data_IF_808114101265
#
_entry.id   IF_808114101265
#
_cell.length_a   1.000
_cell.length_b   1.000
_cell.length_c   1.000
_cell.angle_alpha   90.00
_cell.angle_beta   90.00
_cell.angle_gamma   90.00
#
_symmetry.space_group_name_H-M   'P 1'
#
loop_
_entity.id
_entity.type
_entity.pdbx_description
1 polymer ?
#
# COMPACT_ATOMS: atom_id res chain seq x y z
N UNK A 1 -12.04 18.01 -48.59
CA UNK A 1 -11.15 17.39 -48.53
C UNK A 1 -10.37 17.42 -46.92
N UNK A 2 -8.72 18.02 -47.92
CA UNK A 2 -8.19 18.90 -46.76
C UNK A 2 -8.06 19.36 -45.08
N UNK A 3 -9.13 20.41 -45.40
CA UNK A 3 -9.49 20.59 -43.96
C UNK A 3 -9.89 19.45 -42.93
N UNK A 4 -10.93 18.45 -43.67
CA UNK A 4 -11.59 17.35 -42.57
C UNK A 4 -10.68 16.64 -42.29
N UNK A 5 -9.58 15.95 -42.93
CA UNK A 5 -8.36 15.31 -43.21
C UNK A 5 -7.33 15.82 -41.70
N UNK A 6 -7.16 17.16 -41.59
CA UNK A 6 -6.39 18.21 -40.50
C UNK A 6 -7.25 18.00 -39.25
N UNK A 7 -8.32 18.34 -39.43
CA UNK A 7 -9.37 17.84 -38.42
C UNK A 7 -9.31 16.63 -37.75
N UNK A 8 -9.40 15.75 -38.58
CA UNK A 8 -9.19 14.29 -37.57
C UNK A 8 -8.08 13.87 -37.16
N UNK A 9 -6.95 13.98 -38.00
CA UNK A 9 -5.71 14.39 -37.23
C UNK A 9 -5.71 14.52 -35.96
N UNK A 10 -5.68 16.20 -36.31
CA UNK A 10 -5.62 16.83 -34.83
C UNK A 10 -6.26 16.23 -33.70
N UNK A 11 -7.80 15.47 -33.57
CA UNK A 11 -8.51 15.29 -32.59
C UNK A 11 -8.11 13.32 -32.44
N UNK A 12 -7.42 12.86 -33.32
CA UNK A 12 -6.61 11.57 -33.33
C UNK A 12 -5.23 11.78 -32.33
N UNK A 13 -5.07 12.40 -32.60
CA UNK A 13 -3.41 13.10 -32.15
C UNK A 13 -3.50 13.69 -30.51
N UNK A 14 -4.37 14.83 -30.33
CA UNK A 14 -5.19 14.97 -29.08
C UNK A 14 -5.84 13.57 -27.99
N UNK A 15 -6.17 12.75 -28.62
CA UNK A 15 -6.69 11.18 -28.16
C UNK A 15 -5.57 10.54 -27.93
N UNK A 16 -4.30 9.88 -28.10
CA UNK A 16 -3.15 9.82 -28.52
C UNK A 16 -2.59 10.06 -27.45
N UNK A 17 -2.31 12.04 -26.88
CA UNK A 17 -1.69 12.14 -25.96
C UNK A 17 -2.49 12.00 -24.66
N UNK A 18 -4.04 12.29 -24.90
CA UNK A 18 -4.61 11.94 -23.49
C UNK A 18 -4.30 10.55 -22.79
N UNK A 19 -4.14 9.69 -23.70
CA UNK A 19 -3.98 8.19 -22.93
C UNK A 19 -3.00 8.37 -22.46
N UNK A 20 -2.02 8.97 -23.38
CA UNK A 20 -0.40 8.59 -23.29
C UNK A 20 -0.15 8.95 -21.72
N UNK A 21 -0.91 10.52 -21.17
CA UNK A 21 -0.76 11.56 -19.98
C UNK A 21 -1.81 10.42 -18.69
N UNK A 22 -2.95 9.77 -19.29
CA UNK A 22 -3.74 8.76 -18.09
C UNK A 22 -2.86 7.90 -17.87
N UNK A 23 -2.70 6.98 -19.00
CA UNK A 23 -1.58 6.06 -18.46
C UNK A 23 -0.28 6.41 -17.73
N UNK A 24 0.50 7.33 -17.57
CA UNK A 24 1.74 8.03 -17.12
C UNK A 24 1.09 8.49 -15.59
N UNK A 25 -0.01 8.79 -15.34
CA UNK A 25 -0.63 9.43 -14.51
C UNK A 25 -1.10 8.13 -13.40
N UNK A 26 -1.84 7.19 -13.96
CA UNK A 26 -2.27 5.73 -13.43
C UNK A 26 -1.17 4.91 -13.25
N UNK A 27 -0.37 5.03 -13.58
CA UNK A 27 0.82 4.51 -13.10
C UNK A 27 1.88 5.35 -12.26
N UNK A 28 2.13 6.49 -12.24
CA UNK A 28 2.73 7.40 -11.52
C UNK A 28 1.77 7.08 -9.50
N UNK A 29 0.30 7.26 -9.59
CA UNK A 29 -0.53 7.39 -8.79
C UNK A 29 0.23 5.04 -8.18
N UNK A 30 -0.42 4.36 -9.35
CA UNK A 30 -0.43 3.08 -8.46
C UNK A 30 1.69 2.91 -8.11
N UNK A 31 2.12 3.65 -8.73
CA UNK A 31 3.84 3.55 -7.97
C UNK A 31 4.04 3.76 -6.37
N UNK A 32 3.42 4.82 -5.99
CA UNK A 32 3.53 5.37 -4.76
C UNK A 32 2.60 4.80 -3.91
N UNK A 33 1.86 3.74 -4.31
CA UNK A 33 1.39 2.78 -3.59
C UNK A 33 2.20 2.22 -2.85
N UNK A 34 2.93 2.20 -3.35
CA UNK A 34 3.86 0.55 -2.87
C UNK A 34 4.89 1.22 -1.63
N UNK A 35 5.07 0.66 -0.44
CA UNK A 35 6.18 0.84 0.26
C UNK A 35 7.49 0.44 -0.18
N UNK A 36 8.45 1.89 0.42
CA UNK A 36 10.03 1.86 -0.09
C UNK A 36 10.56 0.44 0.94
N UNK A 37 10.96 -0.66 0.28
CA UNK A 37 11.58 -1.82 0.80
C UNK A 37 12.84 -1.14 1.26
N UNK A 38 13.81 -0.92 0.44
CA UNK A 38 15.00 -0.21 0.27
C UNK A 38 15.15 1.04 0.92
N UNK A 39 15.69 0.64 2.19
CA UNK A 39 15.75 1.85 3.33
C UNK A 39 16.36 1.73 4.42
N UNK A 40 17.17 2.55 5.13
CA UNK A 40 17.81 2.67 6.41
C UNK A 40 16.67 3.21 7.09
N UNK A 41 16.69 3.35 8.07
CA UNK A 41 15.73 3.48 8.99
C UNK A 41 16.27 4.16 10.69
N UNK A 42 16.03 5.06 11.31
CA UNK A 42 16.19 5.19 12.35
C UNK A 42 14.96 5.48 13.67
N UNK A 43 14.14 4.71 14.62
CA UNK A 43 13.61 4.42 15.09
C UNK A 43 13.84 4.58 16.40
N UNK A 44 13.14 4.93 17.28
CA UNK A 44 13.23 5.00 18.30
C UNK A 44 12.73 3.77 18.93
N UNK A 45 13.13 3.54 20.15
CA UNK A 45 12.90 2.27 20.93
C UNK A 45 13.70 0.48 20.63
N UNK A 46 14.72 0.52 19.12
CA UNK A 46 15.36 -0.11 19.36
C UNK A 46 16.71 -0.37 19.74
N UNK A 47 16.89 -1.10 20.75
CA UNK A 47 18.22 -1.50 21.25
C UNK A 47 20.12 -1.97 20.52
N UNK A 48 19.34 -2.60 19.68
CA UNK A 48 20.40 -2.59 18.31
C UNK A 48 19.64 -2.28 16.94
N UNK A 49 21.08 -2.60 16.16
CA UNK A 49 20.35 -2.42 14.91
C UNK A 49 19.73 -4.27 14.73
N UNK A 50 18.91 -3.62 13.24
CA UNK A 50 18.40 -5.20 12.80
C UNK A 50 18.36 -5.01 10.91
N UNK A 51 17.94 -5.95 10.63
CA UNK A 51 17.86 -6.44 9.54
C UNK A 51 16.67 -6.65 9.08
N UNK A 52 16.12 -6.27 7.77
CA UNK A 52 15.04 -7.21 6.76
C UNK A 52 15.23 -7.08 5.46
N UNK A 53 15.47 -8.27 5.37
CA UNK A 53 15.52 -8.78 3.99
C UNK A 53 14.90 -9.61 3.04
N UNK A 54 14.27 -9.14 1.99
CA UNK A 54 12.95 -9.96 1.43
C UNK A 54 14.05 -10.85 -0.01
N UNK A 55 13.11 -11.89 -0.45
CA UNK A 55 13.93 -12.83 -1.47
C UNK A 55 13.26 -12.30 -2.62
N UNK A 56 13.57 -12.90 -3.40
CA UNK A 56 12.67 -12.68 -4.99
C UNK A 56 11.17 -12.78 -4.84
N UNK A 57 10.78 -13.72 -3.96
CA UNK A 57 8.77 -13.80 -3.75
C UNK A 57 8.40 -12.79 -2.57
N UNK A 58 9.80 -11.56 -2.35
CA UNK A 58 9.20 -10.52 -0.85
C UNK A 58 8.90 -11.10 0.00
N UNK A 59 9.29 -12.78 0.56
CA UNK A 59 9.47 -13.12 1.87
C UNK A 59 10.10 -12.53 3.03
N UNK A 60 10.04 -11.81 3.85
CA UNK A 60 11.02 -11.18 4.58
C UNK A 60 11.63 -12.25 5.81
N UNK A 61 12.85 -12.61 5.43
CA UNK A 61 13.71 -12.81 6.75
C UNK A 61 14.05 -11.69 7.51
N UNK A 62 13.99 -11.49 8.69
CA UNK A 62 14.48 -10.67 9.69
C UNK A 62 15.58 -11.26 10.79
N UNK A 63 16.66 -10.38 10.67
CA UNK A 63 17.95 -10.36 11.75
C UNK A 63 18.24 -9.37 12.43
N UNK A 64 18.52 -10.29 13.93
CA UNK A 64 18.67 -8.84 14.82
C UNK A 64 19.24 -9.24 15.96
N UNK A 65 19.83 -8.96 17.24
CA UNK A 65 20.62 -9.26 18.01
C UNK A 65 19.46 -9.87 19.51
N UNK A 66 18.71 -9.68 18.94
CA UNK A 66 17.67 -9.74 20.32
C UNK A 66 16.31 -10.20 19.94
N UNK A 67 15.23 -11.04 20.77
CA UNK A 67 14.11 -11.04 20.50
C UNK A 67 12.99 -9.97 20.13
N UNK A 68 13.40 -8.82 21.11
CA UNK A 68 12.13 -7.71 21.37
C UNK A 68 12.55 -6.75 19.81
N UNK A 69 13.88 -6.48 19.13
CA UNK A 69 13.75 -6.20 18.15
C UNK A 69 13.45 -6.88 17.00
N UNK A 70 13.80 -8.12 16.72
CA UNK A 70 13.29 -8.47 16.01
C UNK A 70 11.71 -8.98 15.73
N UNK A 71 11.20 -8.43 17.31
CA UNK A 71 9.91 -8.32 16.61
C UNK A 71 9.45 -6.97 16.49
N UNK A 72 10.14 -6.50 16.60
CA UNK A 72 9.74 -4.95 16.23
C UNK A 72 9.78 -4.87 15.05
N UNK A 73 11.05 -5.81 14.16
CA UNK A 73 11.03 -6.00 12.97
C UNK A 73 9.69 -6.72 11.98
N UNK A 74 9.40 -7.95 13.16
CA UNK A 74 8.69 -8.77 12.12
C UNK A 74 7.08 -8.01 12.19
N UNK A 75 7.04 -6.71 13.08
CA UNK A 75 5.70 -6.05 12.77
C UNK A 75 5.05 -4.84 12.11
N UNK A 76 7.13 -4.74 12.17
CA UNK A 76 7.32 -3.37 10.95
C UNK A 76 6.87 -3.40 9.63
N UNK A 77 7.42 -5.43 9.39
CA UNK A 77 7.27 -6.05 7.93
C UNK A 77 5.82 -6.56 7.55
N UNK A 78 5.13 -6.85 8.63
CA UNK A 78 4.06 -6.96 9.00
C UNK A 78 2.93 -5.97 8.32
N UNK A 79 2.94 -4.69 9.35
CA UNK A 79 2.72 -3.06 8.69
C UNK A 79 3.05 -2.73 7.20
N UNK A 80 4.30 -3.08 6.25
CA UNK A 80 4.39 -2.77 5.04
C UNK A 80 3.60 -3.70 3.99
N UNK A 81 3.36 -4.89 4.70
CA UNK A 81 2.54 -5.87 3.25
C UNK A 81 1.21 -5.82 3.54
N UNK A 82 0.84 -5.96 4.50
CA UNK A 82 -0.83 -6.44 5.75
C UNK A 82 -1.33 -5.06 6.15
N UNK A 83 -1.08 -4.05 6.18
CA UNK A 83 -2.04 -2.72 6.85
C UNK A 83 -3.43 -2.62 7.37
N UNK A 84 -3.61 -2.73 5.47
CA UNK A 84 -5.06 -2.71 5.51
C UNK A 84 -5.70 -3.81 6.25
N UNK A 85 -5.16 -5.37 5.84
CA UNK A 85 -5.68 -6.16 6.65
C UNK A 85 -5.47 -6.68 8.08
N UNK A 86 -4.67 -5.95 8.93
CA UNK A 86 -4.09 -5.85 10.39
C UNK A 86 -5.39 -4.61 11.09
N UNK A 87 -5.32 -3.95 10.31
CA UNK A 87 -6.24 -2.66 10.71
C UNK A 87 -7.78 -3.38 10.47
N UNK A 88 -8.47 -3.69 9.50
CA UNK A 88 -9.51 -4.29 9.52
C UNK A 88 -9.75 -5.52 10.41
N UNK A 89 -9.26 -6.38 10.56
CA UNK A 89 -8.96 -7.41 11.59
C UNK A 89 -9.13 -6.86 13.21
N UNK A 90 -8.29 -6.14 13.24
CA UNK A 90 -7.99 -4.91 14.60
C UNK A 90 -9.59 -4.15 15.01
N UNK A 91 -10.23 -3.61 14.14
CA UNK A 91 -11.49 -2.61 14.07
C UNK A 91 -12.60 -4.10 13.85
N UNK A 92 -12.47 -4.83 13.15
CA UNK A 92 -13.37 -6.13 13.41
C UNK A 92 -13.34 -7.01 14.98
N UNK A 93 -12.21 -6.92 15.65
CA UNK A 93 -12.71 -7.70 16.98
C UNK A 93 -12.88 -6.88 17.63
N UNK A 94 -12.56 -5.37 17.86
CA UNK A 94 -13.03 -4.25 18.67
C UNK A 94 -14.76 -4.15 18.38
N UNK A 95 -15.13 -4.73 17.53
CA UNK A 95 -16.56 -4.51 17.37
C UNK A 95 -16.67 -2.68 16.77
N UNK A 96 -15.81 -2.19 15.73
CA UNK A 96 -15.55 -0.70 14.99
C UNK A 96 -15.25 -0.97 14.10
N UNK A 97 -16.09 -2.06 13.28
CA UNK A 97 -15.82 -1.93 11.49
C UNK A 97 -16.88 -0.96 10.71
N UNK A 98 -17.54 -0.57 11.51
CA UNK A 98 -18.55 0.17 11.22
C UNK A 98 -18.28 1.80 10.91
N UNK A 99 -16.93 2.24 11.83
CA UNK A 99 -16.48 3.45 11.62
C UNK A 99 -15.64 3.48 9.71
N UNK A 100 -15.64 2.55 9.65
CA UNK A 100 -14.86 2.47 8.25
C UNK A 100 -16.23 2.12 6.94
N UNK A 101 -16.78 0.93 7.55
CA UNK A 101 -17.60 0.91 6.25
C UNK A 101 -19.09 1.27 6.73
N UNK A 102 -19.57 2.06 7.98
CA UNK A 102 -21.25 2.85 7.97
C UNK A 102 -21.93 1.60 8.64
N UNK A 103 -23.22 2.02 8.42
CA UNK A 103 -24.44 0.90 8.62
C UNK A 103 -24.40 -0.17 8.44
N UNK A 104 -23.82 -0.66 7.16
CA UNK A 104 -23.61 -2.35 6.41
C UNK A 104 -23.29 -3.48 7.66
N UNK A 105 -22.33 -2.77 8.76
CA UNK A 105 -21.73 -3.67 9.47
C UNK A 105 -21.62 -3.39 11.04
N UNK A 106 -22.74 -2.80 11.07
CA UNK A 106 -23.51 -2.91 12.60
C UNK A 106 -23.60 -3.94 13.51
N UNK A 107 -24.43 -4.72 12.62
CA UNK A 107 -25.02 -6.31 13.28
C UNK A 107 -23.57 -7.33 13.62
N UNK A 108 -22.53 -6.62 12.82
CA UNK A 108 -21.19 -7.52 13.22
C UNK A 108 -20.25 -6.75 14.05
N UNK A 109 -20.84 -5.37 14.34
CA UNK A 109 -19.68 -5.04 15.40
C UNK A 109 -20.18 -5.28 16.91
N UNK A 110 -21.92 -5.64 16.81
CA UNK A 110 -22.49 -5.94 18.14
C UNK A 110 -22.53 -7.14 18.56
N UNK A 111 -21.81 -8.18 17.64
CA UNK A 111 -21.70 -9.32 17.44
C UNK A 111 -20.49 -9.96 18.38
N UNK A 112 -19.00 -8.94 17.59
CA UNK A 112 -18.32 -9.03 18.46
C UNK A 112 -17.77 -8.25 19.84
N UNK A 113 -18.57 -7.37 20.42
CA UNK A 113 -18.87 -7.27 21.66
C UNK A 113 -19.07 -8.28 22.88
#
# INVERSE_FOLDING_TARGET
MRLVFRGLFGVATALLVLAVLGTAIVYYLAAKSLPTYDKSLSVANLSAPLDIIRDNVNIPNIAGSNDPDVFFGLGYAHAQDRLWQMTMLRRKAQGRLSEVYGTQTVQADIFMR
#
